data_IF_688874068081
#
_entry.id   IF_688874068081
#
_cell.length_a   1.000
_cell.length_b   1.000
_cell.length_c   1.000
_cell.angle_alpha   90.00
_cell.angle_beta   90.00
_cell.angle_gamma   90.00
#
_symmetry.space_group_name_H-M   'P 1'
#
loop_
_entity.id
_entity.type
_entity.pdbx_description
1 polymer ?
#
# COMPACT_ATOMS: atom_id res chain seq x y z
N UNK A 1 13.33 5.16 -10.69
CA UNK A 1 13.47 4.76 -9.54
C UNK A 1 12.38 4.88 -8.89
N UNK A 2 10.76 4.97 -8.42
CA UNK A 2 9.87 5.28 -8.05
C UNK A 2 9.77 4.20 -6.19
N UNK A 3 10.62 4.87 -5.75
CA UNK A 3 10.42 4.73 -4.53
C UNK A 3 9.23 4.47 -3.65
N UNK A 4 8.97 3.32 -3.13
CA UNK A 4 7.69 2.60 -2.77
C UNK A 4 7.44 3.50 -1.72
N UNK A 5 6.07 4.30 -2.05
CA UNK A 5 5.18 4.86 -0.89
C UNK A 5 3.75 4.73 -0.39
N UNK A 6 3.46 5.09 1.40
CA UNK A 6 2.61 4.14 2.22
C UNK A 6 0.98 5.00 1.09
N UNK A 7 0.00 4.04 0.79
CA UNK A 7 -0.88 4.33 0.14
C UNK A 7 -1.84 4.93 0.85
N UNK A 8 -1.65 5.11 2.20
CA UNK A 8 -2.43 6.30 2.88
C UNK A 8 -1.88 8.08 2.98
N UNK A 9 -0.75 7.88 3.29
CA UNK A 9 -0.67 8.73 3.82
C UNK A 9 0.75 9.55 2.75
N UNK A 10 1.14 8.79 1.72
CA UNK A 10 2.41 8.99 0.43
C UNK A 10 3.51 9.28 1.24
N UNK A 11 3.89 9.03 2.27
CA UNK A 11 5.41 8.96 3.01
C UNK A 11 6.22 8.54 2.39
N UNK A 12 7.44 8.58 2.10
CA UNK A 12 8.41 7.37 1.24
C UNK A 12 8.44 5.93 2.63
N UNK A 13 8.47 5.08 2.09
CA UNK A 13 8.92 3.60 2.83
C UNK A 13 10.49 3.15 2.80
N UNK A 14 10.27 3.11 4.09
CA UNK A 14 11.85 2.16 4.38
C UNK A 14 11.49 0.49 4.46
N UNK A 15 12.43 0.36 4.26
CA UNK A 15 12.57 -1.52 4.37
C UNK A 15 12.17 -2.04 5.52
N UNK A 16 11.57 -1.10 6.83
CA UNK A 16 10.76 -2.03 7.64
C UNK A 16 9.29 -1.77 7.24
N UNK A 17 9.24 -1.41 6.17
CA UNK A 17 7.53 -1.18 5.85
C UNK A 17 6.33 -2.15 6.09
N UNK A 18 4.96 -2.24 6.45
CA UNK A 18 4.39 -3.31 6.83
C UNK A 18 3.83 -3.39 5.40
N UNK A 19 3.75 -4.44 5.24
CA UNK A 19 3.06 -5.19 3.52
C UNK A 19 1.57 -5.89 4.41
N UNK A 20 0.92 -5.87 3.60
CA UNK A 20 -0.61 -5.98 3.71
C UNK A 20 -1.16 -6.52 2.34
N UNK A 21 -1.10 -7.91 2.30
CA UNK A 21 -1.83 -8.42 0.97
C UNK A 21 -3.14 -8.14 1.74
N UNK A 22 -4.29 -7.71 0.36
CA UNK A 22 -5.42 -7.46 -0.12
C UNK A 22 -5.69 -7.90 -0.90
N UNK A 23 -6.81 -9.18 -1.75
CA UNK A 23 -6.73 -9.75 -2.87
C UNK A 23 -6.07 -10.29 -3.20
N UNK A 24 -5.16 -9.74 -4.39
CA UNK A 24 -4.62 -10.29 -5.02
C UNK A 24 -3.53 -8.92 -5.29
N UNK A 25 -3.11 -7.96 -4.44
CA UNK A 25 -2.70 -7.04 -4.22
C UNK A 25 -1.61 -7.04 -3.01
N UNK A 26 -0.60 -6.31 -3.14
CA UNK A 26 0.80 -6.17 -2.09
C UNK A 26 0.12 -4.28 -1.70
N UNK A 27 0.05 -4.27 -0.23
CA UNK A 27 0.24 -2.59 0.10
C UNK A 27 0.75 -2.46 0.92
N UNK A 28 1.28 -1.25 0.57
CA UNK A 28 2.26 -0.81 2.10
C UNK A 28 2.16 -0.02 2.39
N UNK A 29 2.43 0.44 3.91
CA UNK A 29 2.45 1.27 4.81
C UNK A 29 3.72 1.73 5.67
N UNK A 30 3.80 2.70 5.94
CA UNK A 30 4.72 3.26 6.87
C UNK A 30 4.27 3.05 8.53
N UNK A 31 2.83 2.79 8.76
CA UNK A 31 2.73 2.42 10.18
C UNK A 31 1.60 1.98 10.19
N UNK A 32 1.38 1.34 11.37
CA UNK A 32 0.04 0.47 12.07
C UNK A 32 -1.07 1.33 11.86
N UNK A 33 -0.89 2.51 12.27
CA UNK A 33 -1.85 3.71 11.75
C UNK A 33 -2.52 3.51 10.58
N UNK A 34 -1.72 3.91 9.58
CA UNK A 34 -1.82 3.94 7.87
C UNK A 34 -2.88 2.48 7.73
N UNK A 35 -1.99 1.44 8.36
CA UNK A 35 -3.19 0.07 8.28
C UNK A 35 -4.16 -0.15 8.94
N UNK A 36 -4.60 0.46 10.38
CA UNK A 36 -5.56 0.69 10.72
C UNK A 36 -6.56 1.26 9.33
N UNK A 37 -6.39 2.66 9.25
CA UNK A 37 -6.97 3.48 8.38
C UNK A 37 -7.53 2.82 7.10
N UNK A 38 -6.56 2.00 6.48
CA UNK A 38 -6.65 0.96 5.02
C UNK A 38 -7.60 -0.30 5.49
N UNK A 39 -7.72 -0.69 6.41
CA UNK A 39 -8.33 -1.67 7.61
C UNK A 39 -9.98 -1.57 7.99
N UNK A 40 -10.59 -0.23 8.08
CA UNK A 40 -12.02 0.71 8.42
C UNK A 40 -12.29 0.99 6.85
N UNK A 41 -11.38 1.29 5.73
CA UNK A 41 -11.98 1.73 4.45
C UNK A 41 -11.52 1.38 3.50
N UNK A 42 -10.91 -0.20 3.50
CA UNK A 42 -9.81 -0.31 2.44
C UNK A 42 -10.76 0.22 0.82
N UNK A 43 -11.99 -0.57 0.48
CA UNK A 43 -12.98 0.26 -0.99
C UNK A 43 -12.09 1.83 -1.21
N UNK A 44 -11.94 3.09 -0.50
CA UNK A 44 -12.01 4.07 -0.66
C UNK A 44 -10.31 4.29 -1.58
N UNK A 45 -9.25 3.18 -1.02
CA UNK A 45 -7.75 3.03 -1.23
C UNK A 45 -7.55 2.05 -2.47
N UNK A 46 -8.53 1.39 -2.61
CA UNK A 46 -8.15 0.60 -4.07
C UNK A 46 -8.57 0.59 -5.73
N UNK A 47 -9.45 2.12 -5.73
CA UNK A 47 -9.36 3.06 -6.96
C UNK A 47 -8.41 4.01 -7.35
N UNK A 48 -7.41 4.41 -5.85
CA UNK A 48 -6.24 5.06 -5.60
C UNK A 48 -5.32 4.70 -6.44
N UNK A 49 -4.53 3.34 -6.12
CA UNK A 49 -3.57 2.94 -6.21
C UNK A 49 -3.37 1.24 -7.55
N UNK A 50 -4.27 1.78 -8.30
CA UNK A 50 -4.92 0.85 -9.64
C UNK A 50 -3.14 0.75 -9.71
N UNK A 51 -1.84 0.18 -9.64
CA UNK A 51 -0.71 0.55 -10.36
C UNK A 51 0.29 -0.15 -9.55
N UNK A 52 -0.23 -1.81 -9.19
CA UNK A 52 1.00 -3.16 -8.87
C UNK A 52 0.73 -3.27 -10.38
N UNK A 53 1.65 -3.20 -11.60
CA UNK A 53 1.72 -3.83 -12.54
C UNK A 53 2.48 -5.22 -11.71
N UNK A 54 1.37 -6.12 -12.39
CA UNK A 54 2.38 -7.73 -12.36
C UNK A 54 3.31 -7.49 -13.40
N UNK A 55 4.69 -7.42 -12.85
CA UNK A 55 5.80 -7.73 -13.81
C UNK A 55 5.74 -9.08 -13.92
N UNK A 56 5.45 -9.52 -15.39
CA UNK A 56 5.53 -10.59 -15.44
C UNK A 56 7.21 -11.06 -16.00
N UNK A 57 7.75 -12.41 -15.40
CA UNK A 57 8.57 -13.79 -16.04
C UNK A 57 8.81 -14.39 -15.27
#
# INVERSE_FOLDING_TARGET
>A
MTDPRCVICGKPLEAGAIRVRYEALVYFFDSERCKRIFQENPDRYLDAAGGVLPEPR
#
